data_IF_498407338219
#
_entry.id   IF_498407338219
#
_cell.length_a   1.000
_cell.length_b   1.000
_cell.length_c   1.000
_cell.angle_alpha   90.00
_cell.angle_beta   90.00
_cell.angle_gamma   90.00
#
_symmetry.space_group_name_H-M   'P 1'
#
loop_
_entity.id
_entity.type
_entity.pdbx_description
1 polymer ?
#
# COMPACT_ATOMS: atom_id res chain seq x y z
N UNK A 1 12.02 -22.18 8.80
CA UNK A 1 12.01 -20.76 9.87
C UNK A 1 11.90 -19.19 8.71
N UNK A 2 11.01 -19.35 7.48
CA UNK A 2 11.38 -18.24 6.57
C UNK A 2 9.62 -17.76 6.07
N UNK A 3 9.14 -16.34 7.10
CA UNK A 3 7.96 -16.50 6.52
C UNK A 3 7.52 -14.92 7.07
N UNK A 4 8.95 -13.73 7.41
CA UNK A 4 8.81 -12.38 7.42
C UNK A 4 8.98 -11.65 6.60
N UNK A 5 9.05 -11.69 5.40
CA UNK A 5 9.26 -11.07 4.01
C UNK A 5 8.30 -10.53 3.23
N UNK A 6 7.32 -11.29 3.03
CA UNK A 6 5.83 -10.92 2.29
C UNK A 6 4.93 -10.26 3.13
N UNK A 7 4.96 -10.84 4.52
CA UNK A 7 3.73 -9.70 5.45
C UNK A 7 4.14 -8.69 5.80
N UNK A 8 5.59 -8.50 6.02
CA UNK A 8 6.34 -7.10 6.02
C UNK A 8 5.93 -5.92 4.79
N UNK A 9 6.03 -6.12 3.16
CA UNK A 9 5.58 -5.57 2.73
C UNK A 9 4.73 -5.66 2.25
N UNK A 10 3.64 -6.25 2.10
CA UNK A 10 1.83 -6.14 2.51
C UNK A 10 1.54 -4.99 3.11
N UNK A 11 2.35 -5.28 4.51
CA UNK A 11 1.82 -3.92 5.62
C UNK A 11 2.13 -2.76 5.08
N UNK A 12 3.17 -2.62 4.44
CA UNK A 12 3.87 -1.41 4.52
C UNK A 12 2.76 -0.79 3.35
N UNK A 13 2.71 -1.43 2.35
CA UNK A 13 2.10 -0.86 0.71
C UNK A 13 0.75 -0.68 1.37
N UNK A 14 -0.02 -1.55 2.88
CA UNK A 14 -1.62 -1.43 2.98
C UNK A 14 -1.22 0.23 3.75
N UNK A 15 -0.12 -0.02 4.83
CA UNK A 15 -0.07 1.52 5.78
C UNK A 15 0.24 2.27 4.54
N UNK A 16 0.80 2.52 3.80
CA UNK A 16 0.77 3.44 2.93
C UNK A 16 -0.57 3.81 1.87
N UNK A 17 -1.30 2.92 1.17
CA UNK A 17 -2.66 3.21 0.38
C UNK A 17 -3.46 3.42 1.73
N UNK A 18 -3.90 3.21 2.74
CA UNK A 18 -4.44 3.84 3.99
C UNK A 18 -4.24 5.71 4.34
N UNK A 19 -3.21 6.04 3.89
CA UNK A 19 -2.65 7.18 4.04
C UNK A 19 -1.96 7.45 5.61
N UNK A 20 -1.61 6.26 5.96
CA UNK A 20 -1.08 6.42 7.53
C UNK A 20 0.33 7.18 7.19
N UNK A 21 0.60 8.69 7.89
CA UNK A 21 1.22 9.19 7.99
C UNK A 21 2.82 9.49 8.04
N UNK A 22 2.90 8.28 8.77
CA UNK A 22 4.12 8.06 9.24
C UNK A 22 4.48 7.07 7.80
N UNK A 23 3.95 6.17 7.33
CA UNK A 23 4.44 5.48 6.47
C UNK A 23 4.26 6.63 5.11
N UNK A 24 3.66 7.33 4.75
CA UNK A 24 3.50 8.20 3.79
C UNK A 24 4.76 8.86 4.08
N UNK A 25 5.57 9.36 5.30
CA UNK A 25 6.87 10.25 5.45
C UNK A 25 7.99 9.33 5.09
N UNK A 26 7.84 8.08 5.21
CA UNK A 26 8.63 7.03 5.19
C UNK A 26 9.11 6.68 3.70
N UNK A 27 7.92 6.36 3.08
CA UNK A 27 7.93 6.45 1.28
C UNK A 27 8.11 7.78 0.87
N UNK A 28 8.29 8.80 1.30
CA UNK A 28 8.64 9.95 0.30
C UNK A 28 10.00 10.03 0.81
N UNK A 29 10.84 9.62 1.66
CA UNK A 29 12.29 9.57 1.78
C UNK A 29 12.77 8.69 0.29
N UNK A 30 12.18 7.93 -0.47
CA UNK A 30 12.62 6.75 -1.18
C UNK A 30 12.36 7.71 -3.03
N UNK A 31 11.34 8.72 -2.99
CA UNK A 31 10.68 9.24 -4.26
C UNK A 31 11.56 11.00 -4.55
N UNK A 32 11.86 10.90 -5.70
CA UNK A 32 12.01 12.71 -6.16
C UNK A 32 11.43 13.51 -5.09
N UNK A 33 12.21 14.17 -4.64
CA UNK A 33 11.90 15.68 -3.68
C UNK A 33 10.54 16.17 -4.35
N UNK A 34 10.59 16.44 -5.75
CA UNK A 34 9.53 17.06 -6.93
C UNK A 34 8.39 16.55 -6.32
N UNK A 35 8.25 15.57 -6.39
CA UNK A 35 7.13 13.97 -6.65
C UNK A 35 6.29 14.39 -4.66
N UNK A 36 7.34 14.61 -3.92
CA UNK A 36 6.36 14.45 -2.07
C UNK A 36 5.12 15.03 -2.13
N UNK A 37 4.78 16.26 -2.57
CA UNK A 37 3.82 16.54 -2.62
C UNK A 37 2.62 16.10 -3.01
N UNK A 38 2.47 15.50 -3.77
CA UNK A 38 1.69 14.89 -4.22
C UNK A 38 0.92 13.46 -3.57
N UNK A 39 2.02 12.95 -2.82
CA UNK A 39 1.77 12.09 -1.44
C UNK A 39 0.95 12.65 -0.29
N UNK A 40 0.55 13.83 -0.03
CA UNK A 40 -0.33 14.05 0.52
C UNK A 40 -2.09 14.10 0.07
N UNK A 41 -2.15 13.91 -1.63
CA UNK A 41 -3.27 13.42 -1.73
C UNK A 41 -3.73 12.10 -0.84
N UNK A 42 -2.64 11.01 -0.46
CA UNK A 42 -3.29 9.98 -0.70
C UNK A 42 -3.75 9.83 1.07
N UNK A 43 -2.83 10.85 1.95
CA UNK A 43 -3.38 11.20 2.96
C UNK A 43 -5.12 12.11 3.58
N UNK A 44 -5.55 12.93 2.15
CA UNK A 44 -6.28 13.44 2.08
C UNK A 44 -7.57 12.27 1.46
N UNK A 45 -7.39 11.60 0.55
CA UNK A 45 -8.09 11.14 0.20
C UNK A 45 -7.81 9.28 0.00
N UNK A 46 -7.51 8.80 1.27
CA UNK A 46 -7.09 7.35 1.35
C UNK A 46 -8.21 6.16 0.67
N UNK A 47 -6.86 4.95 0.29
CA UNK A 47 -7.77 4.04 -0.39
C UNK A 47 -8.71 3.54 1.17
N UNK A 48 -9.64 2.52 0.90
CA UNK A 48 -10.10 1.42 2.04
C UNK A 48 -9.69 0.63 1.25
N UNK A 49 -8.79 -0.12 2.35
CA UNK A 49 -8.13 -1.57 1.92
C UNK A 49 -8.48 -2.75 2.57
N UNK A 50 -8.68 -3.62 2.13
CA UNK A 50 -8.98 -4.98 2.33
C UNK A 50 -8.36 -6.01 2.05
N UNK A 51 -7.95 -7.11 2.82
CA UNK A 51 -6.84 -8.09 2.73
C UNK A 51 -7.87 -9.07 2.07
N UNK A 52 -7.51 -10.19 0.71
CA UNK A 52 -7.64 -11.44 0.11
C UNK A 52 -8.00 -12.07 0.85
N UNK A 53 -9.06 -12.80 0.82
CA UNK A 53 -9.56 -14.09 1.72
C UNK A 53 -8.47 -15.40 0.58
N UNK A 54 -7.61 -15.17 0.10
CA UNK A 54 -7.08 -16.06 -0.66
C UNK A 54 -7.47 -16.33 -2.16
N UNK A 55 -8.77 -16.58 -2.03
CA UNK A 55 -9.46 -17.76 -2.98
C UNK A 55 -9.53 -17.37 -4.60
N UNK A 56 -9.36 -15.65 -4.62
CA UNK A 56 -8.88 -14.91 -6.23
C UNK A 56 -7.72 -15.02 -6.63
N UNK A 57 -7.11 -15.02 -6.34
CA UNK A 57 -5.24 -14.47 -6.36
C UNK A 57 -4.90 -13.03 -5.85
N UNK A 58 -5.22 -12.25 -4.99
CA UNK A 58 -5.06 -10.72 -4.65
C UNK A 58 -4.50 -11.28 -3.20
N UNK A 59 -4.25 -10.39 -2.89
CA UNK A 59 -3.69 -10.26 -1.61
C UNK A 59 -4.21 -8.83 -0.73
N UNK A 60 -4.37 -7.74 -1.35
CA UNK A 60 -5.06 -6.98 -1.00
C UNK A 60 -5.70 -6.02 -2.29
N UNK A 61 -7.19 -5.50 -1.63
CA UNK A 61 -8.23 -4.76 -2.46
C UNK A 61 -8.17 -3.61 -2.15
N UNK A 62 -7.50 -2.37 -2.96
CA UNK A 62 -7.72 -1.28 -2.48
C UNK A 62 -8.89 -0.40 -3.25
N UNK A 63 -9.62 0.29 -2.60
CA UNK A 63 -10.72 0.86 -3.16
C UNK A 63 -10.91 2.36 -2.90
N UNK A 64 -11.06 2.98 -4.04
CA UNK A 64 -11.22 4.77 -3.68
C UNK A 64 -12.21 5.13 -4.70
N UNK A 65 -13.52 5.84 -3.89
CA UNK A 65 -14.43 6.53 -5.32
C UNK A 65 -14.66 5.04 -6.40
N UNK A 66 -14.73 5.82 -7.57
CA UNK A 66 -15.09 4.61 -8.78
C UNK A 66 -13.57 3.49 -8.69
N UNK A 67 -12.81 3.30 -8.27
CA UNK A 67 -12.04 2.94 -8.49
C UNK A 67 -11.27 2.01 -7.45
N UNK A 68 -11.35 0.31 -8.36
CA UNK A 68 -11.19 -0.82 -7.52
C UNK A 68 -9.87 -1.59 -7.92
N UNK A 69 -8.82 -1.53 -7.00
CA UNK A 69 -7.43 -2.38 -7.35
C UNK A 69 -7.44 -3.55 -6.84
N UNK A 70 -7.39 -4.28 -7.53
CA UNK A 70 -7.16 -5.96 -6.88
C UNK A 70 -5.18 -5.58 -7.24
N UNK A 71 -4.57 -6.23 -5.76
CA UNK A 71 -3.41 -5.94 -5.63
C UNK A 71 -2.80 -7.37 -5.61
N UNK A 72 -1.87 -7.80 -6.15
CA UNK A 72 -0.58 -8.94 -5.80
C UNK A 72 0.50 -8.65 -5.42
N UNK A 73 0.81 -9.09 -4.36
CA UNK A 73 2.12 -8.50 -3.86
C UNK A 73 3.32 -9.41 -4.07
N UNK A 74 3.73 -9.22 -4.83
CA UNK A 74 5.14 -10.19 -5.31
C UNK A 74 6.69 -9.86 -4.38
N UNK A 75 6.89 -10.22 -3.40
CA UNK A 75 8.20 -9.93 -3.01
C UNK A 75 9.07 -11.16 -3.53
N UNK A 76 10.22 -10.44 -4.38
CA UNK A 76 11.27 -11.62 -4.77
C UNK A 76 12.52 -11.67 -3.67
N UNK A 77 12.80 -12.36 -3.04
CA UNK A 77 14.12 -12.48 -2.12
C UNK A 77 15.22 -12.33 -2.94
#
# INVERSE_FOLDING_TARGET
MVGHSFSSYERELRDLLQGERSAVLRYGKSIDPAARPTLDRVVRAPFLVVRGAGSLGFDLVALRRELALPVEVKASC
#
